data_IF_846842137661
#
_entry.id   IF_846842137661
#
_cell.length_a   1.000
_cell.length_b   1.000
_cell.length_c   1.000
_cell.angle_alpha   90.00
_cell.angle_beta   90.00
_cell.angle_gamma   90.00
#
_symmetry.space_group_name_H-M   'P 1'
#
loop_
_entity.id
_entity.type
_entity.pdbx_description
1 polymer ?
#
# COMPACT_ATOMS: atom_id res chain seq x y z
N UNK A 1 31.22 -9.13 15.15
CA UNK A 1 30.52 -9.93 14.76
C UNK A 1 29.92 -9.94 13.29
N UNK A 2 30.38 -9.76 13.10
CA UNK A 2 30.27 -9.72 12.26
C UNK A 2 29.46 -10.15 11.60
N UNK A 3 28.75 -10.18 11.35
CA UNK A 3 28.72 -10.70 10.90
C UNK A 3 27.91 -10.79 10.29
N UNK A 4 27.45 -11.06 9.84
CA UNK A 4 27.42 -11.21 9.24
C UNK A 4 26.49 -11.29 8.25
N UNK A 5 25.99 -10.64 8.58
CA UNK A 5 25.69 -10.84 7.61
C UNK A 5 25.12 -10.99 6.26
N UNK A 6 25.98 -12.01 6.11
CA UNK A 6 25.56 -12.46 4.61
C UNK A 6 24.37 -12.96 4.61
N UNK A 7 23.73 -13.70 5.79
CA UNK A 7 22.76 -14.56 5.95
C UNK A 7 21.63 -13.34 5.06
N UNK A 8 21.46 -11.97 5.45
CA UNK A 8 20.55 -11.43 4.91
C UNK A 8 19.98 -11.63 3.85
N UNK A 9 20.66 -12.72 2.82
CA UNK A 9 20.06 -12.64 1.55
C UNK A 9 18.79 -13.58 1.40
N UNK A 10 18.90 -15.24 2.57
CA UNK A 10 17.97 -15.84 2.32
C UNK A 10 17.12 -15.98 3.73
N UNK A 11 17.52 -15.21 4.47
CA UNK A 11 17.02 -14.91 6.06
C UNK A 11 17.11 -13.40 6.37
N UNK A 12 16.78 -12.77 6.20
CA UNK A 12 17.32 -11.06 6.44
C UNK A 12 17.07 -11.32 7.83
N UNK A 13 18.20 -10.93 8.54
CA UNK A 13 18.03 -10.38 10.16
C UNK A 13 17.17 -9.45 10.45
N UNK A 14 17.65 -8.37 11.38
CA UNK A 14 16.33 -7.26 11.69
C UNK A 14 16.27 -6.52 10.49
N UNK A 15 15.08 -6.07 10.10
CA UNK A 15 14.97 -4.83 9.53
C UNK A 15 14.43 -3.60 10.37
N UNK A 16 15.33 -2.39 10.49
CA UNK A 16 15.10 -1.36 10.92
C UNK A 16 15.53 -0.38 10.13
N UNK A 17 14.27 0.50 9.97
CA UNK A 17 14.01 1.96 9.29
C UNK A 17 13.18 2.96 9.62
N UNK A 18 14.27 3.92 10.01
CA UNK A 18 13.80 4.61 10.71
C UNK A 18 12.97 5.97 9.79
N UNK A 19 12.35 7.21 10.24
CA UNK A 19 11.59 7.74 9.63
C UNK A 19 12.07 8.97 8.75
N UNK A 20 12.95 8.79 8.82
CA UNK A 20 13.93 9.99 8.10
C UNK A 20 14.65 9.10 6.99
N UNK A 21 14.47 7.48 7.19
CA UNK A 21 15.12 6.88 6.31
C UNK A 21 14.57 6.31 5.12
N UNK A 22 12.80 6.82 5.31
CA UNK A 22 11.64 6.21 4.30
C UNK A 22 11.03 7.35 3.66
N UNK A 23 11.75 7.67 2.64
CA UNK A 23 11.68 8.86 1.89
C UNK A 23 10.89 8.15 0.42
N UNK A 24 9.69 9.16 0.56
CA UNK A 24 8.68 9.02 -0.60
C UNK A 24 9.75 10.18 -2.04
N UNK A 25 9.98 9.51 -2.83
CA UNK A 25 10.80 9.97 -4.01
C UNK A 25 9.40 9.86 -5.33
N UNK A 26 9.42 11.27 -6.19
CA UNK A 26 8.81 11.41 -7.34
C UNK A 26 7.92 12.96 -7.16
N UNK A 27 7.17 13.44 -8.09
CA UNK A 27 6.43 14.63 -7.63
C UNK A 27 5.58 14.79 -6.88
N UNK A 28 5.50 15.97 -5.94
CA UNK A 28 4.74 16.73 -5.39
C UNK A 28 3.09 15.93 -5.24
N UNK A 29 2.97 15.98 -6.73
CA UNK A 29 1.06 15.52 -7.18
C UNK A 29 1.49 14.50 -8.83
N UNK A 30 0.58 13.68 -8.54
CA UNK A 30 1.20 12.54 -9.55
C UNK A 30 0.78 11.34 -8.81
N UNK A 31 1.44 10.46 -9.40
CA UNK A 31 0.90 8.76 -9.19
C UNK A 31 1.80 8.79 -7.77
N UNK A 32 1.17 7.85 -7.19
CA UNK A 32 1.18 7.28 -5.62
C UNK A 32 3.01 7.10 -5.52
N UNK A 33 3.34 6.96 -4.45
CA UNK A 33 4.97 7.35 -3.85
C UNK A 33 5.02 5.69 -3.31
N UNK A 34 5.86 4.87 -3.98
CA UNK A 34 5.90 3.57 -3.14
C UNK A 34 6.89 3.52 -2.21
N UNK A 35 7.75 3.08 -1.24
CA UNK A 35 8.52 2.39 -0.36
C UNK A 35 8.10 1.23 0.12
N UNK A 36 9.39 -0.06 -0.37
CA UNK A 36 9.54 -1.37 0.35
C UNK A 36 10.20 -0.90 1.79
N UNK A 37 9.59 -1.68 2.65
CA UNK A 37 9.99 -1.68 3.44
C UNK A 37 10.58 -3.34 3.81
N UNK A 38 9.76 -4.17 3.62
CA UNK A 38 10.17 -5.30 3.66
C UNK A 38 10.12 -6.42 2.82
N UNK A 39 11.04 -7.16 2.21
CA UNK A 39 10.53 -8.56 1.42
C UNK A 39 10.65 -7.47 -0.49
N UNK A 40 10.27 -8.85 -0.91
CA UNK A 40 9.78 -8.03 -2.68
C UNK A 40 8.36 -8.29 -3.15
N UNK A 41 7.49 -7.60 -3.78
CA UNK A 41 5.82 -7.29 -3.29
C UNK A 41 5.90 -8.24 -4.93
N UNK A 42 7.15 -8.62 -5.69
CA UNK A 42 7.17 -9.06 -7.12
C UNK A 42 7.54 -10.81 -7.02
N UNK A 43 7.39 -11.46 -5.31
CA UNK A 43 7.86 -12.60 -5.23
C UNK A 43 6.84 -13.20 -4.17
N UNK A 44 7.06 -14.37 -4.66
CA UNK A 44 6.52 -15.19 -3.01
C UNK A 44 7.19 -15.03 -1.70
N UNK A 45 6.21 -15.12 -0.62
CA UNK A 45 6.39 -14.16 0.66
C UNK A 45 5.75 -13.35 0.97
N UNK A 46 6.26 -12.77 2.38
CA UNK A 46 5.89 -11.30 2.87
C UNK A 46 6.47 -10.37 2.55
N UNK A 47 5.83 -9.66 1.99
CA UNK A 47 6.26 -8.13 1.76
C UNK A 47 5.92 -6.93 2.97
N UNK A 48 5.99 -5.89 2.84
CA UNK A 48 5.90 -4.33 3.75
C UNK A 48 5.94 -3.11 2.68
N UNK A 49 5.08 -2.74 2.36
CA UNK A 49 5.34 -1.64 1.62
C UNK A 49 4.36 -0.42 2.21
N UNK A 50 5.47 0.76 1.99
CA UNK A 50 4.06 2.20 2.62
C UNK A 50 4.19 3.09 1.24
N UNK A 51 2.80 3.81 1.13
CA UNK A 51 2.48 4.20 -0.09
C UNK A 51 1.99 5.54 0.56
N UNK A 52 2.73 6.82 -0.05
CA UNK A 52 2.02 8.77 -0.05
C UNK A 52 1.01 8.22 -1.72
N UNK A 53 0.10 9.01 -1.00
CA UNK A 53 -0.94 9.65 -2.06
C UNK A 53 -1.07 11.08 -1.80
N UNK A 54 -1.22 11.72 -2.96
CA UNK A 54 -0.96 13.11 -3.43
C UNK A 54 -2.44 13.53 -2.99
N UNK A 55 -2.70 15.00 -1.87
CA UNK A 55 -4.24 15.16 -1.90
C UNK A 55 -4.72 15.23 -3.59
N UNK A 56 -5.65 14.61 -3.35
CA UNK A 56 -6.72 14.81 -4.21
C UNK A 56 -6.43 13.33 -5.71
N UNK A 57 -5.78 12.84 -5.41
CA UNK A 57 -5.54 11.44 -5.94
C UNK A 57 -6.55 10.63 -6.36
N UNK A 58 -6.76 10.26 -7.07
CA UNK A 58 -7.86 9.15 -7.02
C UNK A 58 -7.74 7.88 -7.41
N UNK A 59 -7.78 6.84 -6.99
CA UNK A 59 -6.65 5.24 -7.25
C UNK A 59 -8.49 4.67 -8.33
N UNK A 60 -8.35 4.14 -9.38
CA UNK A 60 -9.68 3.71 -10.05
C UNK A 60 -10.01 2.45 -9.62
N UNK A 61 -11.04 2.22 -9.82
CA UNK A 61 -11.49 0.43 -9.60
C UNK A 61 -10.27 -0.39 -9.81
N UNK A 62 -9.86 -1.15 -9.28
CA UNK A 62 -9.00 -2.31 -9.49
C UNK A 62 -8.79 -3.52 -8.36
N UNK A 63 -7.86 -4.20 -8.90
CA UNK A 63 -8.03 -5.61 -7.47
C UNK A 63 -6.35 -5.93 -7.71
N UNK A 64 -6.34 -6.93 -6.74
CA UNK A 64 -4.62 -7.18 -6.60
C UNK A 64 -5.31 -9.09 -6.36
N UNK A 65 -3.99 -9.59 -7.09
CA UNK A 65 -4.16 -11.06 -6.70
C UNK A 65 -3.70 -11.95 -4.82
N UNK A 66 -3.22 -10.76 -4.76
CA UNK A 66 -2.41 -11.33 -3.16
C UNK A 66 -3.68 -12.19 -2.14
N UNK A 67 -3.33 -13.57 -2.00
CA UNK A 67 -4.06 -14.36 -0.83
C UNK A 67 -4.20 -13.61 0.30
N UNK A 68 -3.04 -12.71 0.78
CA UNK A 68 -3.23 -11.99 1.81
C UNK A 68 -2.28 -10.83 1.42
N UNK A 69 -3.48 -9.39 1.67
CA UNK A 69 -3.21 -7.67 2.00
C UNK A 69 -3.97 -7.55 2.61
N UNK A 70 -3.81 -7.08 4.01
CA UNK A 70 -4.23 -5.86 4.70
C UNK A 70 -3.50 -4.01 4.93
N UNK A 71 -3.86 -3.33 5.29
CA UNK A 71 -3.49 -2.16 4.91
C UNK A 71 -3.69 -1.47 6.53
N UNK A 72 -2.88 -0.40 6.85
CA UNK A 72 -2.80 0.41 8.38
C UNK A 72 -2.59 1.74 7.55
N UNK A 73 -3.70 2.48 7.77
CA UNK A 73 -3.62 4.29 7.66
C UNK A 73 -3.28 4.99 8.79
N UNK A 74 -1.74 5.46 8.02
CA UNK A 74 -0.81 6.09 8.97
C UNK A 74 -0.80 7.26 9.14
N UNK A 75 -1.55 7.95 8.38
CA UNK A 75 -2.23 9.89 7.95
C UNK A 75 -3.10 10.00 7.11
N UNK A 76 -3.26 11.00 7.39
CA UNK A 76 -4.83 11.46 6.84
C UNK A 76 -6.04 10.27 6.48
N UNK A 77 -6.85 10.82 5.92
CA UNK A 77 -8.02 10.35 6.16
C UNK A 77 -8.50 9.77 4.31
N UNK A 78 -8.58 8.05 4.30
CA UNK A 78 -8.06 7.13 3.06
C UNK A 78 -9.65 6.96 3.12
N UNK A 79 -10.56 7.23 1.68
CA UNK A 79 -11.87 6.93 1.37
C UNK A 79 -11.40 5.93 0.58
N UNK A 80 -12.46 4.56 0.98
CA UNK A 80 -12.48 3.83 0.20
C UNK A 80 -13.95 3.05 -0.41
N UNK A 81 -14.13 2.71 -1.30
CA UNK A 81 -15.18 2.19 -1.79
C UNK A 81 -14.81 0.71 -2.23
N UNK A 82 -16.04 -0.37 -2.07
CA UNK A 82 -15.74 -1.60 -2.70
C UNK A 82 -17.24 -1.68 -3.75
N UNK A 83 -15.99 -2.08 -5.36
CA UNK A 83 -16.93 -2.14 -6.61
C UNK A 83 -15.89 -2.01 -7.69
N UNK A 84 -16.47 -2.36 -8.50
CA UNK A 84 -15.91 -2.28 -9.98
C UNK A 84 -16.08 -1.13 -10.74
N UNK A 85 -16.87 -0.18 -10.23
CA UNK A 85 -17.31 1.07 -10.66
C UNK A 85 -16.63 2.43 -9.84
N UNK A 86 -16.47 3.37 -10.12
CA UNK A 86 -16.14 4.70 -9.70
C UNK A 86 -17.82 5.00 -9.07
N UNK A 87 -18.40 4.71 -7.62
CA UNK A 87 -19.20 5.50 -6.99
C UNK A 87 -18.82 6.12 -5.73
N UNK A 88 -19.38 7.63 -5.86
CA UNK A 88 -18.92 8.18 -4.52
C UNK A 88 -19.78 7.97 -3.50
N UNK A 89 -20.68 7.77 -4.01
CA UNK A 89 -21.68 6.97 -2.62
C UNK A 89 -21.22 5.80 -1.56
N UNK A 90 -20.43 5.66 -2.44
CA UNK A 90 -19.60 3.78 -1.59
C UNK A 90 -18.60 4.26 -1.04
N UNK A 91 -18.26 5.79 -0.70
CA UNK A 91 -16.90 5.43 0.52
C UNK A 91 -17.24 5.82 1.54
N UNK A 92 -16.58 4.97 1.98
CA UNK A 92 -16.15 5.16 3.87
C UNK A 92 -15.06 6.06 4.27
N UNK A 93 -14.72 6.69 5.30
CA UNK A 93 -13.72 7.66 5.63
C UNK A 93 -12.98 6.55 6.24
N UNK A 94 -11.62 5.84 6.26
CA UNK A 94 -11.04 5.41 7.05
C UNK A 94 -9.70 6.81 7.39
N UNK A 95 -9.80 7.09 8.61
CA UNK A 95 -8.84 8.40 9.37
C UNK A 95 -7.72 7.22 9.61
N UNK A 96 -6.74 7.99 9.98
CA UNK A 96 -5.33 7.18 10.89
C UNK A 96 -5.53 6.34 11.80
N UNK A 97 -4.85 5.77 11.70
CA UNK A 97 -5.11 4.15 12.71
C UNK A 97 -5.92 3.80 12.16
N UNK A 98 -6.89 3.30 11.22
CA UNK A 98 -7.71 2.33 10.64
C UNK A 98 -6.91 1.12 10.12
N UNK A 99 -7.45 -0.02 10.35
CA UNK A 99 -6.34 -1.28 9.77
C UNK A 99 -8.08 -1.83 8.99
N UNK A 100 -7.86 -2.42 7.74
CA UNK A 100 -8.58 -3.17 7.52
C UNK A 100 -7.67 -3.99 6.42
N UNK A 101 -8.50 -4.99 5.44
CA UNK A 101 -8.05 -6.08 4.76
C UNK A 101 -8.66 -6.20 3.23
N UNK A 102 -7.91 -6.58 2.30
CA UNK A 102 -8.67 -7.01 1.03
C UNK A 102 -8.40 -8.27 0.60
N UNK A 103 -9.64 -8.71 0.15
CA UNK A 103 -9.73 -10.12 0.05
C UNK A 103 -8.84 -10.08 -1.84
N UNK A 104 -8.47 -10.85 -2.08
CA UNK A 104 -8.44 -11.61 -2.93
C UNK A 104 -9.58 -11.00 -4.28
N UNK A 105 -8.41 -10.66 -5.34
CA UNK A 105 -9.55 -9.85 -6.57
C UNK A 105 -10.70 -9.14 -6.24
N UNK A 106 -11.04 -8.81 -5.24
CA UNK A 106 -12.16 -7.53 -4.54
C UNK A 106 -11.95 -6.53 -4.68
N UNK A 107 -12.48 -6.30 -6.23
CA UNK A 107 -12.41 -4.72 -6.62
C UNK A 107 -12.76 -3.84 -5.67
N UNK A 108 -12.00 -2.77 -5.60
CA UNK A 108 -12.04 -1.48 -4.82
C UNK A 108 -11.19 -0.17 -5.65
N UNK A 109 -11.79 0.96 -4.89
CA UNK A 109 -11.22 2.38 -5.33
C UNK A 109 -11.20 3.13 -4.29
N UNK A 110 -10.31 4.04 -4.31
CA UNK A 110 -9.97 4.90 -3.53
C UNK A 110 -9.25 6.46 -3.31
N UNK A 111 -9.71 7.44 -2.75
CA UNK A 111 -9.62 8.41 -2.73
C UNK A 111 -8.68 9.46 -1.94
N UNK A 112 -8.04 9.98 -1.89
CA UNK A 112 -7.05 11.02 -1.08
C UNK A 112 -7.87 12.15 -0.96
N UNK A 113 -9.01 12.18 -0.46
CA UNK A 113 -9.90 13.54 -1.33
C UNK A 113 -9.79 14.70 -0.20
N UNK A 114 -9.22 14.71 0.77
CA UNK A 114 -8.80 15.82 1.47
C UNK A 114 -7.97 16.19 2.17
N UNK A 115 -6.81 15.78 1.43
CA UNK A 115 -5.00 16.11 1.89
C UNK A 115 -4.10 14.55 1.15
N UNK A 116 -3.12 14.43 1.64
CA UNK A 116 -2.14 13.67 1.28
C UNK A 116 -2.36 12.38 2.15
N UNK A 117 -2.08 11.10 2.13
CA UNK A 117 -2.80 9.91 3.32
C UNK A 117 -1.37 9.04 2.75
N UNK A 118 -0.88 8.81 3.88
CA UNK A 118 0.12 7.81 4.11
C UNK A 118 -0.46 6.20 4.84
N UNK A 119 -0.19 5.10 3.87
CA UNK A 119 -0.70 3.85 4.08
C UNK A 119 0.25 2.96 4.26
N UNK A 120 0.16 1.31 4.94
CA UNK A 120 1.25 0.70 5.09
C UNK A 120 0.47 -0.55 4.65
N UNK A 121 0.85 -1.35 3.83
CA UNK A 121 0.71 -2.27 3.09
C UNK A 121 1.71 -3.50 3.78
N UNK A 122 0.40 -4.57 4.14
CA UNK A 122 1.97 -5.95 4.30
C UNK A 122 0.14 -7.25 3.82
N UNK A 123 1.06 -7.94 2.69
CA UNK A 123 0.78 -8.66 2.09
C UNK A 123 1.42 -9.61 1.90
N UNK A 124 1.10 -11.24 1.15
CA UNK A 124 2.19 -12.18 0.22
C UNK A 124 2.28 -11.88 -0.84
N UNK A 125 2.60 -12.41 -1.51
CA UNK A 125 3.29 -12.16 -3.01
C UNK A 125 3.19 -13.16 -3.42
N UNK A 126 3.34 -13.02 -4.93
CA UNK A 126 3.53 -12.15 -5.89
C UNK A 126 2.00 -10.89 -5.94
N UNK A 127 2.85 -9.76 -5.78
CA UNK A 127 1.08 -8.96 -5.81
C UNK A 127 1.48 -8.64 -7.19
N UNK A 128 -0.14 -7.75 -7.40
CA UNK A 128 0.21 -7.27 -8.76
C UNK A 128 -1.47 -6.10 -8.62
N UNK A 129 -1.80 -5.30 -9.48
CA UNK A 129 -2.94 -4.55 -9.38
C UNK A 129 -3.15 -4.38 -11.30
N UNK A 130 -4.68 -4.95 -11.45
CA UNK A 130 -5.18 -5.39 -12.19
C UNK A 130 -6.77 -3.94 -12.34
N UNK A 131 -6.77 -3.18 -13.43
CA UNK A 131 -7.51 -1.86 -13.22
C UNK A 131 -8.66 -2.74 -14.15
N UNK A 132 -10.25 -2.21 -13.47
CA UNK A 132 -11.31 -2.53 -14.19
C UNK A 132 -11.43 -1.61 -15.37
N UNK A 133 -11.99 -1.87 -16.53
CA UNK A 133 -12.77 -1.07 -17.51
C UNK A 133 -13.78 -0.05 -16.74
N UNK A 134 -13.55 1.04 -17.22
CA UNK A 134 -14.73 2.01 -16.63
C UNK A 134 -15.55 2.61 -17.88
#
# INVERSE_FOLDING_TARGET
>A
MASTVASSQDSPGSVVKLPEEIVFKGPLSGPPQTVILYGDPTKPGVFVTRVKFSAGWKDMPHWHPDEVRTVAVLSGTFYFGSGDKWDESKFKAYPAGTFYSEPPKAAHFTWAKDGDVIIQITGVGPSAKTFLPQ
#
